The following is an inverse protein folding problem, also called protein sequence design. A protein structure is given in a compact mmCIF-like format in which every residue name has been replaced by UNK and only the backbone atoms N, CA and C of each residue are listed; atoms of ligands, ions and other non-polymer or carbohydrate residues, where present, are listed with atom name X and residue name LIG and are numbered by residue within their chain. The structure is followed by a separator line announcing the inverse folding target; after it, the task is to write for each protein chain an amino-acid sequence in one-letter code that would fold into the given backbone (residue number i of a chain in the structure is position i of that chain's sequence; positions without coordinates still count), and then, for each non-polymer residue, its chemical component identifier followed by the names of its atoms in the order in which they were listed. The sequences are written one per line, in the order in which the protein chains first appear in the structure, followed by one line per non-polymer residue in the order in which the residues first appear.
data_IF_922453975705
#
_entry.id   IF_922453975705
#
_cell.length_a   1.000
_cell.length_b   1.000
_cell.length_c   1.000
_cell.angle_alpha   90.00
_cell.angle_beta   90.00
_cell.angle_gamma   90.00
#
_symmetry.space_group_name_H-M   'P 1'
#
loop_
_entity.id
_entity.type
_entity.pdbx_description
1 polymer ?
#
# COMPACT_ATOMS: atom_id res chain seq x y z
N UNK A 1 -14.55 41.63 -35.62
CA UNK A 1 -14.48 41.14 -34.22
C UNK A 1 -13.21 39.63 -34.91
N UNK A 2 -12.27 39.70 -33.97
CA UNK A 2 -11.26 38.75 -33.88
C UNK A 2 -11.92 37.41 -33.86
N UNK A 3 -11.87 35.78 -34.91
CA UNK A 3 -12.33 34.92 -33.80
C UNK A 3 -11.78 34.48 -32.75
N UNK A 4 -12.59 34.70 -31.69
CA UNK A 4 -12.35 33.68 -30.20
C UNK A 4 -11.38 32.30 -30.76
N UNK A 5 -10.22 31.82 -30.10
CA UNK A 5 -9.89 30.96 -30.12
C UNK A 5 -10.91 29.62 -29.56
N UNK A 6 -11.42 28.92 -29.58
CA UNK A 6 -12.61 27.63 -29.30
C UNK A 6 -11.47 26.60 -28.29
N UNK A 7 -10.34 26.84 -28.81
CA UNK A 7 -9.32 25.53 -28.36
C UNK A 7 -9.24 25.67 -26.56
N UNK A 8 -9.35 27.05 -26.54
CA UNK A 8 -8.89 27.14 -24.81
C UNK A 8 -10.03 27.28 -24.05
N UNK A 9 -10.98 27.20 -24.08
CA UNK A 9 -12.13 27.04 -23.32
C UNK A 9 -12.26 25.22 -22.87
N UNK A 10 -11.92 24.51 -24.36
CA UNK A 10 -12.64 23.09 -23.67
C UNK A 10 -11.39 22.86 -23.16
N UNK A 11 -10.21 22.86 -23.00
CA UNK A 11 -9.41 22.64 -22.25
C UNK A 11 -8.93 22.90 -20.74
N UNK A 12 -10.03 23.89 -20.72
CA UNK A 12 -10.09 24.01 -19.04
C UNK A 12 -11.35 23.57 -18.39
N UNK A 13 -12.03 22.58 -19.22
CA UNK A 13 -13.37 22.22 -18.40
C UNK A 13 -12.87 20.57 -18.36
N UNK A 14 -11.73 20.09 -18.71
CA UNK A 14 -11.14 19.25 -19.13
C UNK A 14 -10.30 18.95 -18.41
N UNK A 15 -9.69 19.61 -17.26
CA UNK A 15 -8.93 19.23 -16.15
C UNK A 15 -10.04 19.08 -14.96
N UNK A 16 -9.50 17.60 -14.70
CA UNK A 16 -10.31 17.14 -13.47
C UNK A 16 -9.46 17.67 -12.28
N UNK A 17 -10.34 18.32 -11.16
CA UNK A 17 -10.10 19.13 -9.91
C UNK A 17 -8.69 19.03 -9.94
N UNK A 18 -7.78 19.71 -10.14
CA UNK A 18 -5.95 19.58 -9.80
C UNK A 18 -6.80 18.88 -8.11
N UNK A 19 -5.95 18.04 -7.77
CA UNK A 19 -5.83 17.08 -6.04
C UNK A 19 -5.18 18.65 -5.48
N UNK A 20 -5.35 18.44 -4.51
CA UNK A 20 -5.24 19.20 -3.55
C UNK A 20 -3.92 19.37 -3.48
N UNK A 21 -2.62 20.39 -3.35
CA UNK A 21 -1.32 20.25 -3.91
C UNK A 21 -0.11 19.26 -2.73
N UNK A 22 -1.07 19.52 -1.74
CA UNK A 22 -0.58 18.24 -0.84
C UNK A 22 -0.43 16.93 -0.69
N UNK A 23 -1.77 16.36 -1.50
CA UNK A 23 -1.65 15.11 -1.91
C UNK A 23 -0.58 14.75 -3.06
N UNK A 24 -0.30 15.38 -3.85
CA UNK A 24 0.16 15.30 -4.83
C UNK A 24 1.69 15.50 -4.34
N UNK A 25 2.16 16.10 -3.24
CA UNK A 25 3.59 16.14 -2.75
C UNK A 25 3.57 14.73 -1.94
N UNK A 26 2.97 14.32 -0.86
CA UNK A 26 2.60 13.30 0.02
C UNK A 26 3.45 12.04 -1.06
N UNK A 27 2.48 12.15 -2.44
CA UNK A 27 2.73 10.85 -2.97
C UNK A 27 3.69 10.60 -3.79
N UNK A 28 4.61 11.96 -4.30
CA UNK A 28 5.60 12.34 -4.27
C UNK A 28 6.83 11.59 -3.28
N UNK A 29 6.68 11.69 -1.79
CA UNK A 29 6.91 11.48 -0.93
C UNK A 29 7.50 9.96 -0.38
N UNK A 30 6.55 9.52 -1.15
CA UNK A 30 6.30 7.92 -0.96
C UNK A 30 6.89 7.39 -2.15
N UNK A 31 7.29 7.54 -2.93
CA UNK A 31 7.48 6.94 -4.13
C UNK A 31 9.31 7.50 -4.10
N UNK A 32 9.79 8.14 -3.09
CA UNK A 32 11.10 8.19 -3.05
C UNK A 32 12.31 6.97 -3.12
N UNK A 33 12.86 6.72 -3.81
CA UNK A 33 13.73 5.66 -3.57
C UNK A 33 14.22 5.16 -2.04
N UNK A 34 14.58 5.66 -1.68
CA UNK A 34 14.69 5.64 -0.27
C UNK A 34 13.49 5.26 0.59
N UNK A 35 12.52 5.29 0.71
CA UNK A 35 10.94 5.17 1.52
C UNK A 35 10.73 3.49 0.67
N UNK A 36 11.04 3.78 -0.66
CA UNK A 36 10.80 2.11 -1.67
C UNK A 36 11.35 1.12 -1.04
N UNK A 37 13.01 1.72 -0.95
CA UNK A 37 13.77 0.90 -0.07
C UNK A 37 13.54 0.26 1.36
N UNK A 38 12.50 1.30 2.20
CA UNK A 38 12.50 0.92 3.49
C UNK A 38 10.86 0.11 3.39
N UNK A 39 10.42 0.60 2.93
CA UNK A 39 9.17 -0.32 2.84
C UNK A 39 9.15 -1.68 2.42
N UNK A 40 10.43 -2.02 1.49
CA UNK A 40 10.79 -3.34 0.81
C UNK A 40 11.30 -3.83 2.62
N UNK A 41 12.30 -3.66 3.05
CA UNK A 41 13.76 -3.90 3.98
C UNK A 41 12.52 -4.54 4.86
N UNK A 42 11.37 -3.72 5.20
CA UNK A 42 10.14 -3.26 5.82
C UNK A 42 9.58 -5.06 5.82
N UNK A 43 9.11 -4.92 4.55
CA UNK A 43 8.37 -6.23 4.17
C UNK A 43 9.05 -7.33 4.46
N UNK A 44 10.12 -7.23 4.35
CA UNK A 44 11.19 -9.14 4.29
C UNK A 44 10.93 -9.58 5.67
N UNK A 45 11.56 -8.13 6.83
CA UNK A 45 11.35 -8.42 7.99
C UNK A 45 10.25 -9.23 8.50
N UNK A 46 8.48 -8.22 7.91
CA UNK A 46 7.63 -9.09 8.25
C UNK A 46 7.38 -10.37 7.86
N UNK A 47 7.82 -10.92 6.14
CA UNK A 47 8.05 -11.91 6.06
C UNK A 47 8.68 -13.13 6.88
N UNK A 48 9.94 -12.62 7.21
CA UNK A 48 10.55 -13.51 7.64
C UNK A 48 10.01 -13.73 9.39
N UNK A 49 9.24 -12.77 9.69
CA UNK A 49 8.65 -12.74 11.09
C UNK A 49 7.28 -13.90 10.68
N UNK A 50 6.49 -13.54 9.83
CA UNK A 50 5.45 -14.64 9.28
C UNK A 50 5.81 -15.75 9.46
N UNK A 51 6.42 -16.49 8.61
CA UNK A 51 7.31 -17.33 8.37
C UNK A 51 8.34 -18.46 9.26
N UNK A 52 8.60 -17.86 9.56
CA UNK A 52 9.56 -18.14 11.67
C UNK A 52 8.42 -18.32 12.37
N UNK A 53 8.02 -17.39 12.65
CA UNK A 53 7.20 -17.46 13.69
C UNK A 53 5.93 -17.93 13.87
N UNK A 54 5.20 -18.91 12.82
CA UNK A 54 4.12 -18.94 12.63
C UNK A 54 2.71 -19.79 14.03
N UNK A 55 3.41 -19.15 14.81
CA UNK A 55 2.14 -19.47 15.96
C UNK A 55 1.08 -18.56 16.45
N UNK A 56 1.63 -17.16 15.88
CA UNK A 56 0.27 -15.95 16.15
C UNK A 56 -0.82 -16.13 15.17
N UNK A 57 -0.13 -17.12 14.06
CA UNK A 57 -1.40 -17.19 12.85
C UNK A 57 -2.06 -18.59 13.44
N UNK A 58 -2.09 -19.30 14.24
CA UNK A 58 -2.51 -20.49 14.40
C UNK A 58 -3.30 -20.32 15.84
N UNK A 59 -4.87 -20.80 16.25
CA UNK A 59 -5.31 -21.07 17.33
C UNK A 59 -5.16 -22.47 18.35
N UNK A 60 -5.60 -21.74 19.52
CA UNK A 60 -5.29 -22.80 20.60
C UNK A 60 -5.03 -24.46 20.35
N UNK A 61 -6.14 -24.72 19.54
CA UNK A 61 -6.80 -25.92 18.65
C UNK A 61 -5.86 -26.41 17.63
N UNK A 62 -4.63 -25.64 17.46
CA UNK A 62 -3.72 -25.92 16.29
C UNK A 62 -4.01 -25.56 15.11
N UNK A 63 -5.35 -25.02 14.65
CA UNK A 63 -6.04 -24.50 13.35
C UNK A 63 -5.66 -23.14 13.34
N UNK A 64 -5.25 -22.93 11.55
CA UNK A 64 -5.05 -21.38 11.13
C UNK A 64 -6.00 -20.56 11.94
N UNK A 65 -5.54 -18.84 12.17
CA UNK A 65 -6.57 -18.17 12.31
C UNK A 65 -7.63 -18.18 11.36
N UNK A 66 -8.69 -17.24 11.71
CA UNK A 66 -9.80 -16.78 10.44
C UNK A 66 -9.21 -16.84 9.15
N UNK A 67 -10.02 -17.00 8.41
CA UNK A 67 -9.44 -16.76 6.83
C UNK A 67 -9.30 -15.44 6.10
N UNK A 68 -10.01 -14.82 6.38
CA UNK A 68 -10.07 -13.46 6.39
C UNK A 68 -8.82 -12.47 6.60
N UNK A 69 -8.36 -12.78 8.40
CA UNK A 69 -7.48 -12.04 9.09
C UNK A 69 -6.28 -12.49 7.88
N UNK A 70 -6.05 -13.77 7.74
CA UNK A 70 -4.17 -14.74 7.20
C UNK A 70 -4.78 -13.90 5.79
N UNK A 71 -5.75 -13.52 4.83
CA UNK A 71 -6.01 -13.11 3.79
C UNK A 71 -5.70 -11.21 3.96
N UNK A 72 -5.93 -10.99 5.10
CA UNK A 72 -5.19 -9.32 5.27
C UNK A 72 -3.80 -8.97 5.13
N UNK A 73 -3.24 -10.38 6.38
CA UNK A 73 -1.93 -10.33 6.21
C UNK A 73 -1.25 -10.21 5.28
N UNK A 74 -1.50 -11.58 4.28
CA UNK A 74 -0.95 -11.95 3.22
C UNK A 74 -0.96 -10.84 1.78
N UNK A 75 -2.45 -10.05 1.86
CA UNK A 75 -2.06 -8.65 1.21
C UNK A 75 -1.40 -7.74 1.68
N UNK A 76 -1.00 -7.48 2.91
CA UNK A 76 -0.41 -6.12 3.45
C UNK A 76 1.02 -6.58 3.38
N UNK A 77 1.43 -7.93 3.06
CA UNK A 77 3.18 -7.73 2.72
C UNK A 77 2.68 -8.08 1.63
N UNK A 78 2.40 -8.10 0.16
CA UNK A 78 2.10 -8.09 -1.21
C UNK A 78 2.12 -6.84 -1.38
N UNK A 79 1.20 -5.87 -1.08
CA UNK A 79 1.23 -4.60 -1.42
C UNK A 79 3.04 -3.92 -0.82
N UNK A 80 2.89 -4.39 0.37
CA UNK A 80 4.45 -3.84 0.75
C UNK A 80 5.54 -4.47 -0.33
N UNK A 81 5.68 -5.58 -0.69
CA UNK A 81 6.90 -5.48 -1.52
C UNK A 81 6.27 -5.12 -2.84
N UNK A 82 5.29 -4.65 -3.55
CA UNK A 82 4.81 -3.70 -4.82
C UNK A 82 5.82 -2.61 -4.91
N UNK A 83 5.12 -2.18 -3.82
CA UNK A 83 5.68 -0.35 -3.30
C UNK A 83 6.73 -0.97 -3.22
N UNK A 84 7.65 -1.62 -2.63
CA UNK A 84 9.20 -1.52 -2.15
C UNK A 84 9.56 -1.74 -3.68
N UNK A 85 9.68 -2.65 -4.50
CA UNK A 85 10.00 -3.22 -5.73
C UNK A 85 9.93 -1.27 -6.71
N UNK A 86 8.93 -0.91 -6.83
CA UNK A 86 8.40 0.08 -7.16
C UNK A 86 7.34 -0.72 -8.53
N UNK A 87 7.12 -1.45 -8.33
CA UNK A 87 6.05 -1.88 -9.53
C UNK A 87 4.67 -1.00 -9.61
N UNK A 88 4.27 -0.80 -10.85
CA UNK A 88 3.28 0.14 -11.17
C UNK A 88 2.24 -0.43 -11.89
N UNK A 89 1.52 -1.04 -11.49
CA UNK A 89 0.05 -2.25 -11.78
C UNK A 89 -0.46 -1.04 -13.17
N UNK A 90 -0.40 -1.57 -14.45
CA UNK A 90 -1.50 -0.99 -15.47
C UNK A 90 -2.92 -0.92 -15.25
N UNK A 91 -3.65 -1.86 -14.14
CA UNK A 91 -4.13 -1.96 -13.84
C UNK A 91 -5.23 -0.80 -12.87
N UNK A 92 -6.14 0.52 -12.89
CA UNK A 92 -6.22 1.49 -11.80
C UNK A 92 -6.60 0.27 -10.36
N UNK A 93 -7.50 -0.69 -10.67
CA UNK A 93 -8.26 -1.31 -9.37
C UNK A 93 -6.60 -1.86 -8.66
N UNK A 94 -5.55 -2.59 -9.23
CA UNK A 94 -4.96 -3.04 -8.52
C UNK A 94 -4.05 -1.97 -8.08
N UNK A 95 -3.33 -0.63 -8.76
CA UNK A 95 -2.87 0.31 -8.59
C UNK A 95 -3.55 0.99 -6.82
N UNK A 96 -4.66 1.03 -7.15
CA UNK A 96 -5.64 1.19 -5.67
C UNK A 96 -5.03 0.63 -4.53
N UNK A 97 -5.15 -1.08 -4.80
CA UNK A 97 -4.95 -2.29 -3.95
C UNK A 97 -3.83 -2.62 -3.28
N UNK A 98 -2.83 -1.69 -3.95
CA UNK A 98 -1.49 -2.32 -3.91
C UNK A 98 -0.46 -0.82 -3.88
N UNK A 99 -1.41 0.04 -3.70
CA UNK A 99 -0.83 1.55 -3.26
C UNK A 99 0.12 1.57 -2.32
N UNK A 100 0.96 2.43 -2.00
CA UNK A 100 1.80 2.85 -1.13
C UNK A 100 1.05 2.90 -0.14
N UNK A 101 0.06 3.67 0.51
CA UNK A 101 -0.65 3.57 1.27
C UNK A 101 -1.18 2.66 2.37
N UNK A 102 -2.22 1.90 1.30
CA UNK A 102 -1.97 0.41 1.43
C UNK A 102 -1.16 -0.79 1.65
N UNK A 103 0.19 -0.61 1.47
CA UNK A 103 0.72 -1.22 2.00
C UNK A 103 1.12 -1.04 3.32
N UNK A 104 1.86 0.40 3.35
CA UNK A 104 2.10 0.77 5.00
C UNK A 104 0.79 0.64 6.12
N UNK A 105 -0.85 0.84 5.46
CA UNK A 105 -1.42 0.16 6.54
C UNK A 105 -1.34 -1.23 6.71
N UNK A 106 -1.32 -1.85 5.40
CA UNK A 106 -1.17 -3.53 5.79
C UNK A 106 0.09 -4.06 6.61
N UNK A 107 1.35 -3.46 6.39
CA UNK A 107 2.30 -3.88 7.02
C UNK A 107 2.16 -3.26 8.45
N UNK A 108 1.49 -1.92 9.02
CA UNK A 108 1.47 -1.65 10.12
C UNK A 108 0.36 -2.87 11.07
N UNK A 109 -0.88 -2.75 10.34
CA UNK A 109 -1.40 -4.24 10.75
C UNK A 109 -0.91 -5.29 11.26
N UNK A 110 0.14 -5.71 10.36
CA UNK A 110 0.83 -7.35 10.42
C UNK A 110 1.33 -6.81 11.76
N UNK A 111 1.96 -5.91 12.09
CA UNK A 111 3.07 -5.36 13.15
C UNK A 111 2.48 -5.47 14.03
N UNK A 112 1.06 -4.58 13.99
CA UNK A 112 0.66 -4.47 15.29
C UNK A 112 -0.02 -6.10 15.73
N UNK A 113 -0.25 -6.32 14.97
CA UNK A 113 -1.26 -8.35 15.04
C UNK A 113 -0.09 -8.77 15.30
N UNK A 114 1.55 -8.77 15.56
CA UNK A 114 2.44 -9.64 15.84
C UNK A 114 2.81 -9.33 17.35
N UNK A 115 2.87 -7.84 17.32
CA UNK A 115 3.00 -7.26 18.85
C UNK A 115 2.28 -7.43 19.94
N UNK A 116 0.59 -7.52 19.39
CA UNK A 116 -0.73 -7.66 20.23
C UNK A 116 -0.37 -9.56 21.00
N UNK A 117 0.68 -10.17 19.84
CA UNK A 117 0.58 -11.55 20.24
C UNK A 117 1.10 -11.61 21.60
N UNK A 118 2.92 -11.10 21.39
CA UNK A 118 3.53 -11.19 22.16
C UNK A 118 3.56 -10.66 23.41
N UNK A 119 2.47 -9.58 23.71
CA UNK A 119 2.20 -8.67 24.84
C UNK A 119 1.01 -9.51 25.41
N UNK A 120 0.58 -10.47 25.08
CA UNK A 120 -0.33 -11.30 25.95
C UNK A 120 -0.03 -12.39 26.71
#
# INVERSE_FOLDING_TARGET
MPPVPLGQTVLRVAVPAALPQGETDMMAMLDRGWVRGITLAAAFVLMLLVTLFPRPLTVEDGSPIGHGTLMLIMWGLAAGFVHGIGFIPRNAILRALLGPIVAWLGMGMVLVFYVRYFLR
#
